data_IF_636797269144
#
_entry.id   IF_636797269144
#
_cell.length_a   1.000
_cell.length_b   1.000
_cell.length_c   1.000
_cell.angle_alpha   90.00
_cell.angle_beta   90.00
_cell.angle_gamma   90.00
#
_symmetry.space_group_name_H-M   'P 1'
#
loop_
_entity.id
_entity.type
_entity.pdbx_description
1 polymer ?
#
# COMPACT_ATOMS: atom_id res chain seq x y z
N UNK A 1 4.73 -8.29 -4.48
CA UNK A 1 4.72 -7.40 -5.83
C UNK A 1 6.33 -7.39 -5.80
N UNK A 2 6.29 -7.68 -7.48
CA UNK A 2 8.34 -7.86 -7.52
C UNK A 2 8.13 -6.40 -8.63
N UNK A 3 8.99 -5.57 -8.29
CA UNK A 3 9.43 -4.23 -9.09
C UNK A 3 10.62 -4.86 -9.93
N UNK A 4 10.78 -4.78 -10.98
CA UNK A 4 11.88 -5.05 -12.16
C UNK A 4 12.38 -4.09 -12.67
N UNK A 5 13.44 -3.37 -11.73
CA UNK A 5 14.12 -2.21 -12.56
C UNK A 5 15.30 -3.01 -13.38
N UNK A 6 15.16 -2.93 -14.87
CA UNK A 6 16.24 -3.31 -15.48
C UNK A 6 16.32 -1.94 -16.09
N UNK A 7 17.99 -1.87 -15.92
CA UNK A 7 19.01 -0.99 -15.91
C UNK A 7 19.11 0.11 -16.74
N UNK A 8 17.80 0.75 -17.57
CA UNK A 8 17.67 2.03 -18.09
C UNK A 8 16.42 2.54 -17.51
N UNK A 9 15.77 3.53 -17.58
CA UNK A 9 15.11 4.71 -17.04
C UNK A 9 12.96 4.16 -17.37
N UNK A 10 13.43 2.81 -17.19
CA UNK A 10 12.03 1.93 -17.46
C UNK A 10 12.12 1.64 -16.14
N UNK A 11 10.69 1.51 -15.46
CA UNK A 11 10.03 0.74 -14.42
C UNK A 11 9.07 0.01 -14.50
N UNK A 12 8.77 -1.40 -13.80
CA UNK A 12 7.67 -2.03 -14.38
C UNK A 12 7.14 -2.80 -12.94
N UNK A 13 5.79 -2.76 -12.25
CA UNK A 13 5.60 -3.21 -11.05
C UNK A 13 4.62 -4.54 -11.68
N UNK A 14 3.81 -5.30 -10.84
CA UNK A 14 2.97 -6.53 -11.10
C UNK A 14 1.76 -6.12 -9.75
N UNK A 15 0.61 -6.28 -9.78
CA UNK A 15 0.26 -6.75 -8.77
C UNK A 15 -1.14 -7.36 -9.71
N UNK A 16 -1.91 -7.54 -8.10
CA UNK A 16 -3.37 -8.90 -8.69
C UNK A 16 -4.57 -8.19 -7.86
N UNK A 17 -5.74 -8.28 -8.26
CA UNK A 17 -6.80 -8.31 -7.77
C UNK A 17 -7.96 -7.31 -7.90
N UNK A 18 -9.18 -6.83 -6.98
CA UNK A 18 -9.91 -5.78 -7.29
C UNK A 18 -9.23 -4.49 -7.33
N UNK A 19 -7.82 -4.08 -6.79
CA UNK A 19 -7.26 -2.52 -6.98
C UNK A 19 -5.70 -2.64 -6.90
N UNK A 20 -5.89 -3.61 -8.64
CA UNK A 20 -4.40 -3.79 -8.79
C UNK A 20 -3.72 -2.49 -9.74
N UNK A 21 -4.55 -1.41 -10.20
CA UNK A 21 -3.78 -0.32 -10.66
C UNK A 21 -3.51 -0.24 -9.63
N UNK A 22 -3.63 0.54 -8.97
CA UNK A 22 -3.44 1.57 -7.42
C UNK A 22 -2.42 0.45 -7.24
N UNK A 23 -2.02 -0.59 -7.21
CA UNK A 23 -1.36 -1.61 -6.25
C UNK A 23 -0.05 -1.42 -7.40
N UNK A 24 0.22 -1.41 -8.46
CA UNK A 24 0.77 -1.69 -9.60
C UNK A 24 1.60 -0.11 -9.63
N UNK A 25 0.84 1.08 -9.82
CA UNK A 25 1.65 2.07 -9.87
C UNK A 25 2.12 2.79 -8.53
N UNK A 26 1.35 2.45 -7.29
CA UNK A 26 2.26 2.66 -5.93
C UNK A 26 3.47 1.90 -5.73
N UNK A 27 3.59 0.52 -6.63
CA UNK A 27 5.22 -0.20 -6.24
C UNK A 27 6.09 0.84 -7.05
N UNK A 28 5.41 1.02 -8.73
CA UNK A 28 6.53 2.08 -9.18
C UNK A 28 6.63 3.92 -8.55
N UNK A 29 6.05 3.87 -7.34
CA UNK A 29 5.83 5.56 -7.23
C UNK A 29 7.42 5.02 -5.84
N UNK A 30 6.86 4.10 -4.79
CA UNK A 30 7.57 3.85 -4.22
C UNK A 30 9.13 3.22 -4.83
N UNK A 31 9.07 2.89 -5.86
CA UNK A 31 10.90 2.41 -6.38
C UNK A 31 11.42 3.97 -7.25
N UNK A 32 10.56 5.20 -6.86
CA UNK A 32 11.35 6.16 -7.71
C UNK A 32 11.06 6.19 -8.65
N UNK A 33 9.57 5.71 -9.56
CA UNK A 33 9.17 6.18 -10.75
C UNK A 33 7.51 7.00 -11.11
N UNK A 34 7.85 7.30 -11.93
CA UNK A 34 5.78 7.81 -12.13
C UNK A 34 5.50 6.62 -13.41
N UNK A 35 4.22 6.40 -13.49
CA UNK A 35 3.78 4.69 -14.10
C UNK A 35 3.19 5.95 -15.33
N UNK A 36 3.06 5.09 -16.93
CA UNK A 36 2.72 5.84 -18.29
C UNK A 36 1.65 5.40 -18.53
N UNK A 37 1.97 3.90 -17.95
CA UNK A 37 0.61 3.05 -18.75
C UNK A 37 0.41 2.05 -18.02
N UNK A 38 -0.56 1.30 -18.50
CA UNK A 38 -0.83 -0.36 -18.14
C UNK A 38 -0.75 -1.55 -19.13
N UNK A 39 -0.88 -2.71 -18.47
CA UNK A 39 -1.17 -3.88 -19.75
C UNK A 39 -1.72 -4.72 -17.76
N UNK A 40 -3.01 -5.26 -18.88
CA UNK A 40 -3.47 -6.14 -17.99
C UNK A 40 -3.96 -7.60 -18.29
N UNK A 41 -4.27 -8.62 -17.25
CA UNK A 41 -4.78 -9.98 -17.94
C UNK A 41 -5.89 -10.13 -17.08
N UNK A 42 -6.76 -10.56 -17.58
CA UNK A 42 -8.13 -10.48 -16.94
C UNK A 42 -8.40 -12.53 -17.37
N UNK A 43 -8.63 -13.38 -16.31
CA UNK A 43 -8.92 -14.44 -16.70
C UNK A 43 -10.28 -14.77 -15.95
N UNK A 44 -11.12 -15.16 -16.77
CA UNK A 44 -13.03 -15.36 -16.51
C UNK A 44 -13.63 -16.60 -16.13
N UNK A 45 -13.61 -16.96 -15.27
CA UNK A 45 -14.33 -19.04 -14.94
C UNK A 45 -15.33 -18.60 -16.00
N UNK A 46 -15.87 -20.22 -15.97
CA UNK A 46 -16.83 -20.41 -17.71
C UNK A 46 -18.07 -19.94 -17.06
N UNK A 47 -18.39 -20.18 -16.05
CA UNK A 47 -19.98 -19.71 -15.27
C UNK A 47 -20.10 -17.86 -15.27
N UNK A 48 -19.00 -17.22 -15.29
CA UNK A 48 -19.21 -16.10 -14.84
C UNK A 48 -19.86 -15.07 -16.39
N UNK A 49 -20.83 -14.55 -16.55
CA UNK A 49 -21.38 -13.72 -17.28
C UNK A 49 -20.76 -12.49 -18.26
N UNK A 50 -20.86 -12.41 -18.93
CA UNK A 50 -20.12 -11.10 -19.74
C UNK A 50 -20.62 -9.67 -18.96
N UNK A 51 -21.84 -9.76 -18.35
CA UNK A 51 -22.00 -8.38 -17.81
C UNK A 51 -20.71 -8.18 -16.51
N UNK A 52 -20.01 -9.36 -16.14
CA UNK A 52 -19.25 -9.38 -15.21
C UNK A 52 -17.68 -8.80 -15.85
N UNK A 53 -17.35 -9.63 -16.97
CA UNK A 53 -16.43 -8.91 -17.75
C UNK A 53 -16.27 -7.48 -17.39
N UNK A 54 -17.57 -6.73 -18.24
CA UNK A 54 -17.46 -5.75 -19.02
C UNK A 54 -17.53 -4.79 -17.64
N UNK A 55 -17.91 -5.40 -16.13
CA UNK A 55 -17.89 -4.40 -14.84
C UNK A 55 -16.06 -4.67 -14.72
N UNK A 56 -15.66 -5.66 -14.38
CA UNK A 56 -14.07 -5.45 -14.43
C UNK A 56 -13.44 -4.41 -15.39
N UNK A 57 -13.67 -4.08 -17.03
CA UNK A 57 -12.93 -3.34 -17.64
C UNK A 57 -13.18 -2.37 -17.28
N UNK A 58 -14.26 -1.75 -17.06
CA UNK A 58 -14.50 -0.53 -16.60
C UNK A 58 -14.15 0.06 -15.49
N UNK A 59 -14.15 -0.64 -14.47
CA UNK A 59 -13.53 -0.90 -13.31
C UNK A 59 -12.01 -0.46 -13.11
N UNK A 60 -11.61 -1.38 -14.20
CA UNK A 60 -10.07 -1.19 -14.65
C UNK A 60 -10.07 0.17 -14.82
N UNK A 61 -10.57 0.70 -16.31
CA UNK A 61 -10.77 2.05 -16.89
C UNK A 61 -10.64 3.32 -16.07
N UNK A 62 -11.65 2.99 -15.06
CA UNK A 62 -11.76 4.03 -14.40
C UNK A 62 -10.86 4.33 -12.75
N UNK A 63 -10.75 3.93 -12.61
CA UNK A 63 -9.19 3.39 -11.71
C UNK A 63 -7.73 4.02 -12.80
N UNK A 64 -7.76 3.78 -13.52
CA UNK A 64 -6.49 4.34 -14.74
C UNK A 64 -6.74 5.63 -14.82
N UNK A 65 -8.40 5.95 -15.10
CA UNK A 65 -8.58 7.38 -14.61
C UNK A 65 -8.19 8.55 -13.56
N UNK A 66 -8.58 7.97 -12.50
CA UNK A 66 -8.16 8.30 -11.21
C UNK A 66 -6.67 8.96 -10.99
N UNK A 67 -5.94 7.83 -11.16
CA UNK A 67 -4.20 7.95 -11.40
C UNK A 67 -3.67 8.79 -12.78
N UNK A 68 -4.27 8.78 -13.73
CA UNK A 68 -4.28 9.78 -15.24
C UNK A 68 -3.07 8.50 -16.07
N UNK A 69 -2.86 7.65 -15.65
CA UNK A 69 -2.55 6.23 -16.89
C UNK A 69 -3.22 6.06 -18.17
N UNK A 70 -2.78 5.40 -19.04
CA UNK A 70 -3.51 5.10 -19.88
C UNK A 70 -3.49 3.33 -19.72
N UNK A 71 -4.77 2.35 -20.61
CA UNK A 71 -4.44 1.09 -20.92
C UNK A 71 -3.64 0.50 -22.02
N UNK A 72 -2.52 0.24 -22.36
CA UNK A 72 -1.77 0.14 -23.70
C UNK A 72 -2.11 -0.99 -24.39
N UNK A 73 -2.41 -1.97 -23.14
CA UNK A 73 -2.98 -3.43 -23.77
C UNK A 73 -3.28 -4.83 -22.48
N UNK A 74 -3.64 -5.84 -23.03
CA UNK A 74 -3.71 -6.69 -22.28
C UNK A 74 -4.09 -8.08 -23.17
N UNK A 75 -4.75 -9.19 -22.18
CA UNK A 75 -4.99 -10.26 -22.10
C UNK A 75 -6.61 -10.51 -21.71
N UNK A 76 -7.17 -11.14 -22.67
CA UNK A 76 -8.44 -12.01 -21.69
C UNK A 76 -8.84 -13.13 -22.17
N UNK A 77 -8.91 -14.17 -21.32
CA UNK A 77 -9.16 -15.80 -21.47
C UNK A 77 -10.56 -15.80 -20.56
N UNK A 78 -10.92 -16.77 -21.10
CA UNK A 78 -12.31 -18.20 -19.99
C UNK A 78 -11.31 -18.99 -20.10
N UNK A 79 -10.84 -19.50 -18.69
CA UNK A 79 -10.54 -20.82 -18.24
C UNK A 79 -11.00 -21.46 -17.29
N UNK A 80 -11.47 -23.20 -17.59
CA UNK A 80 -12.28 -23.57 -16.62
C UNK A 80 -11.09 -24.03 -15.20
N UNK A 81 -10.01 -23.89 -15.10
CA UNK A 81 -9.29 -24.11 -14.17
C UNK A 81 -9.51 -22.87 -12.72
N UNK A 82 -10.12 -21.54 -12.52
CA UNK A 82 -10.69 -20.93 -12.02
C UNK A 82 -11.90 -21.10 -11.68
N UNK A 83 -12.25 -20.56 -10.12
CA UNK A 83 -13.73 -20.33 -9.52
C UNK A 83 -14.30 -18.93 -9.86
N UNK A 84 -13.02 -18.15 -9.87
CA UNK A 84 -13.50 -16.69 -9.97
C UNK A 84 -12.16 -16.05 -10.85
N UNK A 85 -13.51 -14.79 -10.91
CA UNK A 85 -11.93 -14.20 -12.28
C UNK A 85 -11.17 -13.44 -11.66
N UNK A 86 -9.97 -13.46 -12.15
CA UNK A 86 -8.46 -12.72 -11.74
C UNK A 86 -7.98 -11.90 -12.55
N UNK A 87 -7.77 -11.03 -12.09
CA UNK A 87 -7.31 -9.94 -12.69
C UNK A 87 -5.71 -9.32 -12.36
N UNK A 88 -4.60 -9.29 -13.17
CA UNK A 88 -3.32 -9.29 -12.81
C UNK A 88 -3.17 -7.76 -13.96
N UNK A 89 -2.17 -7.08 -13.27
CA UNK A 89 -2.25 -5.91 -13.99
C UNK A 89 -0.21 -5.30 -13.95
N UNK A 90 0.05 -4.84 -14.75
CA UNK A 90 1.18 -4.71 -15.35
C UNK A 90 1.51 -3.15 -15.05
N UNK A 91 1.73 -2.44 -14.15
CA UNK A 91 2.08 -0.77 -14.46
C UNK A 91 3.64 -1.10 -14.93
N UNK A 92 3.71 -0.26 -15.93
CA UNK A 92 4.93 0.36 -16.72
C UNK A 92 5.34 1.91 -16.77
N UNK A 93 6.33 2.28 -15.90
CA UNK A 93 6.53 3.78 -16.15
C UNK A 93 8.16 3.94 -16.32
N UNK A 94 8.52 5.27 -16.14
CA UNK A 94 9.81 5.91 -16.22
C UNK A 94 10.31 6.27 -14.96
N UNK A 95 11.75 5.69 -15.00
CA UNK A 95 12.36 6.53 -13.62
C UNK A 95 12.40 7.89 -13.49
N UNK A 96 12.40 8.66 -12.42
CA UNK A 96 12.45 9.72 -11.35
C UNK A 96 13.96 9.91 -11.00
N UNK A 97 14.22 8.60 -10.35
CA UNK A 97 14.94 8.68 -9.23
C UNK A 97 15.95 7.12 -8.90
N UNK A 98 17.12 6.67 -8.58
CA UNK A 98 17.42 5.27 -8.15
C UNK A 98 16.96 5.29 -7.20
N UNK A 99 16.21 3.90 -7.03
CA UNK A 99 15.62 3.32 -5.83
C UNK A 99 16.75 3.30 -4.51
N UNK A 100 16.65 3.65 -3.06
CA UNK A 100 17.49 4.11 -2.67
C UNK A 100 17.15 2.58 -0.70
N UNK A 101 19.01 2.22 -0.73
CA UNK A 101 18.56 1.49 0.81
C UNK A 101 18.29 2.43 1.91
N UNK A 102 17.88 2.22 3.20
CA UNK A 102 18.05 2.35 3.97
C UNK A 102 19.10 2.15 4.68
N UNK A 103 19.39 3.84 5.37
CA UNK A 103 20.81 3.35 5.92
C UNK A 103 21.06 4.33 7.56
N UNK A 104 21.22 3.44 8.49
CA UNK A 104 21.04 3.40 9.83
C UNK A 104 21.46 4.99 10.23
N UNK A 105 20.78 5.35 11.36
CA UNK A 105 20.87 6.98 11.84
C UNK A 105 19.46 7.38 11.19
N UNK A 106 18.71 7.41 10.06
CA UNK A 106 17.52 8.28 9.23
C UNK A 106 16.54 7.70 9.82
N UNK A 107 15.64 8.33 10.13
CA UNK A 107 14.58 8.62 10.85
C UNK A 107 13.40 8.06 9.60
N UNK A 108 12.62 7.29 10.14
CA UNK A 108 11.37 6.58 9.02
C UNK A 108 9.87 7.48 9.13
N UNK A 109 9.55 7.97 8.30
CA UNK A 109 8.20 8.65 8.07
C UNK A 109 7.07 7.99 7.26
N UNK A 110 6.22 8.33 8.45
CA UNK A 110 4.75 7.58 7.55
C UNK A 110 3.83 8.39 6.86
N UNK A 111 3.27 8.28 5.74
CA UNK A 111 2.19 8.83 5.69
C UNK A 111 0.87 8.48 5.70
N UNK A 112 0.15 9.45 6.04
CA UNK A 112 -1.29 8.80 6.09
C UNK A 112 -1.97 8.06 7.12
N UNK A 113 -2.93 6.94 6.77
CA UNK A 113 -3.29 5.63 8.33
C UNK A 113 -2.90 4.45 7.59
N UNK A 114 -2.30 3.61 9.02
CA UNK A 114 -2.88 2.11 8.16
C UNK A 114 -4.08 1.89 7.88
N UNK A 115 -4.04 0.57 7.54
CA UNK A 115 -5.39 -0.41 7.16
C UNK A 115 -6.58 0.25 6.49
N UNK A 116 -6.21 1.29 5.48
CA UNK A 116 -7.26 2.14 4.33
C UNK A 116 -8.47 1.19 4.02
N UNK A 117 -7.04 0.46 2.68
CA UNK A 117 -7.59 -0.54 2.13
C UNK A 117 -7.73 -2.03 2.26
N UNK A 118 -7.53 -2.63 3.41
CA UNK A 118 -7.88 -3.95 3.69
C UNK A 118 -9.37 -3.25 4.51
N UNK A 119 -9.45 -2.37 5.36
CA UNK A 119 -10.77 -1.88 5.93
C UNK A 119 -12.05 -1.59 4.86
N UNK A 120 -11.36 -0.85 3.49
CA UNK A 120 -12.48 -1.00 2.68
C UNK A 120 -13.19 -2.49 1.93
N UNK A 121 -11.86 -3.13 1.61
CA UNK A 121 -12.72 -4.27 1.64
C UNK A 121 -13.19 -5.25 2.42
N UNK A 122 -13.09 -5.01 3.63
CA UNK A 122 -13.50 -6.02 4.78
C UNK A 122 -15.60 -5.05 5.06
N UNK A 123 -15.03 -3.58 4.53
CA UNK A 123 -16.40 -3.08 4.39
C UNK A 123 -17.80 -3.02 2.95
N UNK A 124 -16.70 -3.92 2.01
CA UNK A 124 -17.71 -4.27 1.16
C UNK A 124 -17.81 -5.50 1.10
N UNK A 125 -17.45 -6.61 1.78
CA UNK A 125 -17.64 -7.81 2.12
C UNK A 125 -18.93 -8.11 3.36
N UNK A 126 -18.53 -6.95 4.30
CA UNK A 126 -19.14 -7.29 5.28
C UNK A 126 -20.39 -5.94 5.90
N UNK A 127 -20.94 -5.25 4.88
CA UNK A 127 -20.98 -4.01 5.91
C UNK A 127 -22.51 -4.26 6.08
N UNK A 128 -23.73 -5.06 5.39
CA UNK A 128 -24.67 -6.12 6.71
C UNK A 128 -24.32 -5.60 8.30
N UNK A 129 -23.38 -6.65 8.62
CA UNK A 129 -22.80 -7.24 9.57
C UNK A 129 -22.38 -5.95 10.27
N UNK A 130 -21.38 -5.12 9.67
CA UNK A 130 -20.86 -3.78 10.37
C UNK A 130 -22.04 -2.77 10.88
N UNK A 131 -23.32 -2.70 9.56
CA UNK A 131 -24.61 -1.96 10.18
C UNK A 131 -25.12 -1.99 11.06
N UNK A 132 -25.11 -3.49 11.73
CA UNK A 132 -25.87 -4.21 12.88
C UNK A 132 -25.44 -3.51 14.04
N UNK A 133 -23.92 -3.18 13.74
CA UNK A 133 -23.03 -2.80 15.71
C UNK A 133 -22.62 -1.43 15.39
N UNK A 134 -22.45 -1.12 14.33
CA UNK A 134 -21.82 0.48 14.07
C UNK A 134 -22.84 1.35 13.47
N UNK A 135 -22.88 2.69 13.51
CA UNK A 135 -23.57 3.53 12.92
C UNK A 135 -22.96 3.65 11.38
N UNK A 136 -23.68 4.42 10.39
CA UNK A 136 -23.25 4.51 9.07
C UNK A 136 -22.51 5.60 8.82
N UNK A 137 -22.25 6.61 9.33
CA UNK A 137 -20.89 7.48 9.55
C UNK A 137 -19.44 6.65 9.75
N UNK A 138 -19.68 5.62 10.86
CA UNK A 138 -18.37 5.07 10.97
C UNK A 138 -17.76 4.30 9.64
N UNK A 139 -18.89 3.70 9.36
CA UNK A 139 -18.39 3.11 7.58
C UNK A 139 -18.08 4.23 6.71
N UNK A 140 -18.75 5.41 6.72
CA UNK A 140 -18.45 6.36 5.75
C UNK A 140 -17.09 7.60 5.51
N UNK A 141 -16.79 7.37 7.08
CA UNK A 141 -15.05 7.61 7.47
C UNK A 141 -14.32 6.91 7.04
N UNK A 142 -14.27 5.53 7.52
CA UNK A 142 -13.43 4.54 7.24
C UNK A 142 -13.56 3.87 5.66
N UNK A 143 -14.20 4.48 5.63
CA UNK A 143 -13.88 4.09 3.52
C UNK A 143 -13.47 4.77 3.19
N UNK A 144 -12.28 4.89 3.01
CA UNK A 144 -10.79 5.26 2.11
C UNK A 144 -11.89 5.74 0.33
N UNK A 145 -11.61 6.96 0.64
CA UNK A 145 -11.41 7.61 -1.14
C UNK A 145 -10.28 6.46 -2.00
N UNK A 146 -10.44 6.82 -3.45
CA UNK A 146 -9.86 6.61 -4.64
C UNK A 146 -8.24 7.33 -3.82
N UNK A 147 -8.20 8.45 -3.91
CA UNK A 147 -7.18 9.08 -4.03
C UNK A 147 -6.54 8.76 -2.78
N UNK A 148 -7.04 8.80 -1.34
CA UNK A 148 -5.97 8.00 -0.29
C UNK A 148 -5.48 7.13 -0.75
N UNK A 149 -5.83 6.06 -1.23
CA UNK A 149 -5.37 5.01 -1.51
C UNK A 149 -3.77 4.58 -2.48
N UNK A 150 -3.57 6.08 -2.73
CA UNK A 150 -2.61 6.46 -3.84
C UNK A 150 -1.34 7.11 -3.56
N UNK A 151 0.07 6.95 -3.35
CA UNK A 151 0.74 7.72 -2.97
C UNK A 151 2.06 8.19 -4.26
N UNK A 152 1.34 8.36 -5.50
CA UNK A 152 2.57 8.93 -6.41
C UNK A 152 2.92 10.37 -5.89
N UNK A 153 1.52 11.54 -4.96
CA UNK A 153 1.87 12.70 -4.84
C UNK A 153 2.93 12.73 -4.02
N UNK A 154 2.94 11.77 -2.61
CA UNK A 154 4.03 11.68 -1.85
C UNK A 154 5.40 11.32 -1.94
N UNK A 155 5.45 10.25 -3.02
CA UNK A 155 6.56 10.02 -3.84
C UNK A 155 7.30 11.46 -4.54
N UNK A 156 6.95 11.86 -5.80
CA UNK A 156 6.93 12.99 -5.99
C UNK A 156 7.51 14.03 -5.41
N UNK A 157 6.61 14.70 -3.88
CA UNK A 157 7.28 15.13 -3.06
C UNK A 157 8.58 14.62 -2.51
N UNK A 158 8.46 13.48 -2.15
CA UNK A 158 10.22 13.36 -1.16
C UNK A 158 10.89 13.38 -2.36
N UNK A 159 10.65 12.56 -3.59
CA UNK A 159 11.84 12.61 -4.82
C UNK A 159 12.07 14.16 -5.08
N UNK A 160 11.51 14.99 -4.88
CA UNK A 160 11.75 16.68 -5.43
C UNK A 160 13.17 17.45 -3.94
N UNK A 161 12.61 16.71 -3.02
CA UNK A 161 13.64 16.91 -1.74
C UNK A 161 15.08 16.71 -2.36
N UNK A 162 15.21 16.20 -2.81
CA UNK A 162 16.80 15.51 -3.30
C UNK A 162 17.82 15.23 -2.47
N UNK A 163 17.09 14.36 -1.21
CA UNK A 163 17.45 13.89 -0.12
C UNK A 163 18.27 12.44 -0.20
N UNK A 164 18.98 12.31 0.10
CA UNK A 164 19.44 10.41 0.60
C UNK A 164 18.07 9.70 1.40
N UNK A 165 17.30 8.38 0.80
CA UNK A 165 16.54 7.53 1.58
C UNK A 165 15.94 6.70 0.89
N UNK A 166 15.66 5.35 1.39
CA UNK A 166 14.65 4.47 0.70
C UNK A 166 13.22 5.22 1.09
N UNK A 167 12.16 4.60 0.22
CA UNK A 167 10.46 4.76 -0.08
C UNK A 167 10.16 3.35 -0.19
N UNK A 168 9.10 2.78 0.24
CA UNK A 168 8.32 1.73 0.24
C UNK A 168 7.11 2.10 0.54
N UNK A 169 6.07 1.01 -0.19
CA UNK A 169 4.60 1.08 -0.26
C UNK A 169 4.14 0.12 0.92
N UNK A 170 3.34 0.83 1.77
CA UNK A 170 2.59 -0.50 2.83
C UNK A 170 1.52 -0.73 1.98
N UNK A 171 1.51 -1.95 1.71
CA UNK A 171 0.07 -2.52 1.12
C UNK A 171 -0.16 -3.92 2.02
N UNK A 172 -0.21 -4.93 1.02
CA UNK A 172 -0.13 -6.70 1.61
C UNK A 172 0.67 -7.02 2.94
N UNK A 173 0.32 -7.40 4.16
CA UNK A 173 0.47 -7.68 4.89
C UNK A 173 1.04 -6.38 5.90
N UNK A 174 0.10 -5.11 5.74
CA UNK A 174 -0.02 -3.98 6.51
C UNK A 174 1.85 -3.34 6.46
N UNK A 175 1.40 -2.53 7.83
CA UNK A 175 2.81 -1.87 7.83
C UNK A 175 3.63 -2.99 8.75
N UNK A 176 3.38 -3.67 8.79
CA UNK A 176 4.68 -4.60 9.66
C UNK A 176 5.62 -5.73 8.36
N UNK A 177 5.09 -5.98 7.79
CA UNK A 177 5.45 -6.45 6.36
C UNK A 177 6.11 -5.28 5.55
N UNK A 178 5.69 -4.04 5.26
CA UNK A 178 6.44 -2.78 4.86
C UNK A 178 7.92 -2.71 5.95
N UNK A 179 7.56 -2.58 7.10
CA UNK A 179 8.92 -2.58 7.58
C UNK A 179 9.53 -3.35 7.80
N UNK A 180 9.69 -4.75 7.65
CA UNK A 180 10.08 -6.04 7.45
C UNK A 180 10.71 -6.06 6.11
N UNK A 181 9.95 -6.01 4.96
CA UNK A 181 10.86 -5.70 3.82
C UNK A 181 11.96 -4.46 3.35
N UNK A 182 11.56 -3.16 4.02
CA UNK A 182 12.70 -2.31 4.26
C UNK A 182 13.69 -2.47 4.61
N UNK A 183 13.74 -2.87 5.60
CA UNK A 183 14.84 -3.38 6.54
C UNK A 183 15.63 -4.66 6.23
N UNK A 184 15.25 -5.38 5.73
CA UNK A 184 15.75 -6.83 5.08
C UNK A 184 16.20 -6.62 3.53
N UNK A 185 15.73 -5.60 2.90
CA UNK A 185 16.35 -5.54 1.82
C UNK A 185 17.37 -4.12 1.64
N UNK A 186 17.48 -3.87 2.99
CA UNK A 186 18.85 -2.64 3.64
C UNK A 186 20.15 -3.54 4.48
N UNK A 187 19.46 -4.13 4.93
CA UNK A 187 20.50 -5.22 5.43
C UNK A 187 20.33 -4.33 6.60
N UNK A 188 19.59 -3.57 7.50
CA UNK A 188 19.35 -3.00 8.75
C UNK A 188 18.79 -3.29 9.22
N UNK A 189 18.49 -2.93 11.07
CA UNK A 189 17.24 -2.94 12.31
C UNK A 189 16.87 -1.74 12.15
N UNK A 190 15.64 -1.98 12.65
CA UNK A 190 14.63 -0.94 13.14
C UNK A 190 14.45 -0.69 14.81
N UNK A 191 13.82 0.53 14.80
CA UNK A 191 13.31 1.04 15.91
C UNK A 191 12.54 1.79 16.10
N UNK A 192 10.75 1.36 16.75
CA UNK A 192 9.37 1.84 15.59
C UNK A 192 8.79 1.87 17.32
N UNK A 193 8.42 3.05 17.19
CA UNK A 193 7.07 3.29 18.42
C UNK A 193 5.62 3.34 17.94
N UNK A 194 4.70 2.45 18.24
CA UNK A 194 3.73 2.05 17.94
C UNK A 194 3.09 3.30 18.05
N UNK A 195 2.86 4.15 18.56
CA UNK A 195 1.87 5.06 19.14
C UNK A 195 2.17 6.29 18.24
N UNK A 196 3.30 6.35 17.06
CA UNK A 196 3.48 6.81 16.42
C UNK A 196 2.68 6.49 15.16
N UNK A 197 2.32 5.30 14.69
CA UNK A 197 1.67 5.05 14.15
C UNK A 197 0.18 4.80 13.76
N UNK A 198 -0.20 5.95 12.96
CA UNK A 198 -1.50 6.83 12.85
C UNK A 198 -2.36 5.79 11.84
N UNK A 199 -3.87 5.74 12.86
CA UNK A 199 -4.98 4.77 12.37
C UNK A 199 -5.95 5.40 12.56
N UNK A 200 -7.05 5.26 11.76
CA UNK A 200 -8.21 6.52 11.98
C UNK A 200 -9.12 5.67 13.14
N UNK A 201 -9.82 6.00 13.78
CA UNK A 201 -10.64 5.48 15.52
C UNK A 201 -11.61 5.13 14.72
N UNK A 202 -12.40 5.12 13.70
CA UNK A 202 -13.28 4.06 12.59
C UNK A 202 -12.90 3.01 11.87
N UNK A 203 -11.32 2.91 11.95
CA UNK A 203 -10.74 1.88 11.29
C UNK A 203 -10.70 1.02 12.62
N UNK A 204 -10.19 1.65 13.38
CA UNK A 204 -10.02 0.35 14.81
C UNK A 204 -11.76 0.08 15.71
N UNK A 205 -11.98 0.70 15.36
CA UNK A 205 -14.13 0.07 15.67
C UNK A 205 -14.33 -1.17 14.93
N UNK A 206 -14.25 -0.99 13.31
CA UNK A 206 -14.56 -2.20 12.69
C UNK A 206 -13.22 -3.12 12.61
N UNK A 207 -11.86 -2.67 12.93
CA UNK A 207 -10.70 -4.06 13.56
C UNK A 207 -10.94 -4.47 14.71
N UNK A 208 -11.99 -4.09 15.69
CA UNK A 208 -12.39 -4.34 16.74
C UNK A 208 -13.47 -5.09 16.81
N UNK A 209 -14.70 -4.87 16.27
CA UNK A 209 -15.54 -5.87 15.60
C UNK A 209 -15.33 -7.21 15.05
N UNK A 210 -14.58 -7.42 14.16
CA UNK A 210 -13.98 -8.71 13.83
C UNK A 210 -12.43 -9.17 14.17
N UNK A 211 -11.95 -8.24 14.87
CA UNK A 211 -10.91 -9.14 15.81
C UNK A 211 -9.90 -9.06 14.76
N UNK A 212 -9.52 -7.91 14.35
CA UNK A 212 -8.36 -7.79 12.87
C UNK A 212 -7.24 -7.16 13.77
N UNK A 213 -5.64 -7.44 13.62
CA UNK A 213 -5.06 -6.95 13.75
C UNK A 213 -4.65 -6.10 12.67
N UNK A 214 -4.66 -4.59 12.91
CA UNK A 214 -4.75 -3.42 12.32
C UNK A 214 -3.56 -3.02 11.24
N UNK A 215 -2.33 -3.84 12.02
CA UNK A 215 -0.78 -3.56 11.99
C UNK A 215 -0.58 -4.63 10.73
N UNK A 216 -1.34 -5.82 10.45
CA UNK A 216 -0.95 -6.74 9.46
C UNK A 216 -2.27 -6.80 8.35
N UNK A 217 -2.83 -5.56 8.28
CA UNK A 217 -3.65 -5.50 7.26
C UNK A 217 -3.57 -4.69 6.41
N UNK A 218 -4.02 -4.95 5.16
CA UNK A 218 -3.47 -4.61 3.85
C UNK A 218 -3.77 -2.40 4.35
N UNK A 219 -2.31 -1.84 3.97
CA UNK A 219 -2.49 -0.77 4.52
C UNK A 219 -2.12 0.46 3.20
N UNK A 220 -2.22 -0.20 1.78
CA UNK A 220 -2.11 0.50 0.50
C UNK A 220 -2.71 1.42 0.67
N UNK A 221 -2.18 2.99 -0.09
CA UNK A 221 -1.86 4.37 0.45
C UNK A 221 -0.58 4.87 1.53
N UNK A 222 -0.40 4.03 2.35
CA UNK A 222 0.66 4.64 3.50
C UNK A 222 1.89 4.35 2.53
N UNK A 223 3.16 5.30 2.64
CA UNK A 223 4.09 5.45 2.29
C UNK A 223 4.83 5.35 3.17
N UNK A 224 5.98 4.58 3.36
CA UNK A 224 7.25 4.33 4.39
C UNK A 224 8.41 5.53 3.77
N UNK A 225 8.83 6.52 4.12
CA UNK A 225 10.03 7.00 3.35
C UNK A 225 11.40 7.34 4.71
N UNK A 226 12.61 7.01 4.33
CA UNK A 226 13.65 6.97 5.23
C UNK A 226 14.53 8.33 4.99
N UNK A 227 15.13 9.17 5.70
CA UNK A 227 15.68 10.57 5.95
C UNK A 227 16.41 10.90 6.84
N UNK A 228 17.51 11.58 7.14
CA UNK A 228 18.34 12.40 8.15
C UNK A 228 17.50 13.09 8.78
N UNK A 229 16.69 13.63 8.49
CA UNK A 229 15.99 14.76 9.75
C UNK A 229 14.49 14.12 8.94
N UNK A 230 13.56 13.53 10.06
CA UNK A 230 12.43 13.05 9.72
C UNK A 230 11.33 14.37 9.56
N UNK A 231 11.15 15.07 10.24
CA UNK A 231 10.32 16.14 11.06
C UNK A 231 10.51 17.33 9.91
N UNK A 232 11.56 17.55 9.08
CA UNK A 232 11.50 18.27 7.57
C UNK A 232 11.01 17.78 6.99
N UNK A 233 10.83 16.05 6.36
CA UNK A 233 9.58 15.85 5.84
C UNK A 233 8.33 15.57 6.31
N UNK A 234 7.83 15.71 6.90
CA UNK A 234 6.41 15.52 8.00
C UNK A 234 6.16 17.14 7.66
N UNK A 235 6.75 17.94 8.23
CA UNK A 235 6.61 19.62 7.61
C UNK A 235 6.48 19.67 6.41
N UNK A 236 7.10 19.05 5.35
CA UNK A 236 6.75 19.25 3.90
C UNK A 236 5.58 18.52 3.87
N UNK A 237 5.30 16.95 3.93
CA UNK A 237 4.28 16.79 3.46
C UNK A 237 2.51 17.25 4.29
N UNK A 238 2.81 18.11 5.26
CA UNK A 238 1.42 18.69 6.09
C UNK A 238 1.28 20.14 5.28
N UNK A 239 2.61 20.73 4.99
CA UNK A 239 2.22 21.55 3.78
C UNK A 239 1.54 21.62 2.63
N UNK A 240 1.81 20.34 1.79
CA UNK A 240 1.01 19.61 0.69
C UNK A 240 -0.20 18.64 1.04
N UNK A 241 -0.54 19.23 2.62
CA UNK A 241 -2.35 19.02 2.80
C UNK A 241 -1.79 17.14 2.85
N UNK A 242 -0.92 16.47 3.29
CA UNK A 242 -0.65 14.89 3.72
C UNK A 242 -0.23 14.95 4.99
N UNK A 243 -1.01 14.18 5.92
CA UNK A 243 -0.54 13.59 7.11
C UNK A 243 0.24 12.93 7.03
N UNK A 244 1.14 13.05 8.02
CA UNK A 244 2.94 12.64 7.65
C UNK A 244 3.24 12.37 9.36
N UNK A 245 3.99 11.15 10.00
CA UNK A 245 4.61 11.21 11.27
C UNK A 245 5.75 10.34 11.30
N UNK A 246 6.90 10.95 11.92
CA UNK A 246 8.05 10.19 12.49
C UNK A 246 7.82 8.96 13.63
N UNK A 247 7.85 7.75 12.76
CA UNK A 247 7.39 6.23 13.54
C UNK A 247 8.58 5.76 14.04
N UNK A 248 9.77 5.90 13.74
CA UNK A 248 10.89 5.29 14.34
C UNK A 248 12.34 5.78 13.96
N UNK A 249 13.01 4.78 13.84
CA UNK A 249 14.73 5.02 13.07
C UNK A 249 15.03 3.69 12.45
N UNK A 250 15.86 3.45 11.98
CA UNK A 250 16.74 2.71 11.33
C UNK A 250 18.00 2.97 12.42
N UNK A 251 18.15 1.52 12.28
CA UNK A 251 19.21 0.72 13.57
C UNK A 251 20.28 0.20 12.45
N UNK A 252 21.81 0.18 13.27
CA UNK A 252 22.80 -0.72 12.59
C UNK A 252 22.49 -2.36 13.57
N UNK A 253 22.55 -3.24 12.29
CA UNK A 253 22.33 -4.71 12.71
C UNK A 253 20.91 -4.95 12.22
N UNK A 254 20.31 -6.62 12.67
CA UNK A 254 19.60 -6.91 12.38
C UNK A 254 18.57 -7.12 13.46
N UNK A 255 18.43 -6.37 14.81
CA UNK A 255 17.53 -6.15 15.57
C UNK A 255 16.25 -5.43 14.57
N UNK A 256 14.91 -5.76 15.02
CA UNK A 256 13.87 -5.09 14.59
C UNK A 256 12.69 -4.71 15.80
N UNK A 257 12.95 -4.08 16.39
CA UNK A 257 12.35 -3.54 17.82
C UNK A 257 11.21 -2.80 17.32
N UNK A 258 10.50 -3.12 18.41
CA UNK A 258 8.98 -2.68 18.29
C UNK A 258 8.60 -1.82 19.49
N UNK A 259 8.79 -0.89 19.98
CA UNK A 259 8.25 -0.22 21.26
C UNK A 259 6.48 -0.08 21.53
N UNK A 260 5.77 -0.76 22.72
CA UNK A 260 4.42 -0.36 22.95
C UNK A 260 4.44 0.24 24.63
N UNK A 261 3.82 0.64 24.93
CA UNK A 261 3.69 1.30 26.32
C UNK A 261 3.81 0.33 27.47
N UNK A 262 3.77 -0.87 27.23
CA UNK A 262 3.56 -1.56 27.95
C UNK A 262 5.26 -2.79 27.97
N UNK A 263 5.69 -3.37 26.93
CA UNK A 263 6.88 -4.13 26.84
C UNK A 263 7.67 -3.60 25.15
N UNK A 264 8.59 -4.34 25.10
CA UNK A 264 9.55 -4.12 23.79
C UNK A 264 9.26 -5.43 23.32
N UNK A 265 9.06 -5.66 21.84
CA UNK A 265 9.06 -6.94 21.43
C UNK A 265 10.10 -7.06 19.77
N UNK A 266 10.36 -7.62 19.30
CA UNK A 266 10.36 -8.05 18.12
C UNK A 266 9.52 -7.84 17.18
N UNK A 267 9.89 -7.33 15.99
CA UNK A 267 9.25 -7.38 14.94
C UNK A 267 9.39 -9.02 13.90
N UNK A 268 8.35 -9.93 13.96
CA UNK A 268 8.39 -11.28 13.67
C UNK A 268 8.79 -11.30 12.08
N UNK A 269 8.87 -12.22 11.21
CA UNK A 269 8.29 -12.44 10.09
C UNK A 269 7.56 -12.09 9.87
N UNK A 270 6.83 -11.36 8.76
CA UNK A 270 5.61 -11.27 7.95
C UNK A 270 4.66 -12.25 7.98
N UNK A 271 3.39 -12.16 8.64
CA UNK A 271 2.33 -13.47 8.73
C UNK A 271 1.37 -12.78 7.80
N UNK A 272 0.72 -14.45 6.98
CA UNK A 272 -0.87 -13.61 6.42
C UNK A 272 -1.28 -12.62 6.27
N UNK A 273 -1.51 -11.45 5.15
CA UNK A 273 -2.95 -10.75 5.63
C UNK A 273 -4.01 -10.64 6.19
N UNK A 274 -4.17 -9.91 6.84
CA UNK A 274 -6.04 -9.97 7.57
C UNK A 274 -6.95 -10.38 6.86
N UNK A 275 -6.82 -9.98 5.95
CA UNK A 275 -7.74 -9.19 4.40
C UNK A 275 -7.70 -10.78 4.00
N UNK A 276 -7.65 -11.85 3.85
CA UNK A 276 -7.44 -13.03 3.62
C UNK A 276 -8.66 -14.13 4.21
N UNK A 277 -9.34 -13.66 5.45
CA UNK A 277 -10.34 -13.65 6.32
C UNK A 277 -11.58 -13.38 5.77
N UNK A 278 -11.71 -12.97 4.87
CA UNK A 278 -12.76 -12.14 4.29
C UNK A 278 -13.30 -11.84 2.63
N UNK A 279 -12.05 -13.10 1.79
CA UNK A 279 -12.03 -12.71 0.66
C UNK A 279 -12.19 -13.80 -0.11
#
# INVERSE_FOLDING_TARGET
SHIHSQGWDTLAAAATGSLAVYRAVNNISAAGGAADCIMNTIIIDEKSREIRLKEIIKELDRQCQVVGVGIAGGHTTVCPNVNSPVVSVTAIGHKLRTHQKAVAGQDIVMTKHIGMSGIRTVISHKRDEILNVLPEDVINKAFAADEELIIAKEAQIFIKQNIDGAMHDASEGGIFAALWDMAEYSGTGLDIDLRHISVKQEIIEICELFNINPYILDSMGCLLMTCENGCDIVNTMKQNGIEAAVIGKITDGNNRIIHNTEEDRYLGLPEQDEIYRFI
#
